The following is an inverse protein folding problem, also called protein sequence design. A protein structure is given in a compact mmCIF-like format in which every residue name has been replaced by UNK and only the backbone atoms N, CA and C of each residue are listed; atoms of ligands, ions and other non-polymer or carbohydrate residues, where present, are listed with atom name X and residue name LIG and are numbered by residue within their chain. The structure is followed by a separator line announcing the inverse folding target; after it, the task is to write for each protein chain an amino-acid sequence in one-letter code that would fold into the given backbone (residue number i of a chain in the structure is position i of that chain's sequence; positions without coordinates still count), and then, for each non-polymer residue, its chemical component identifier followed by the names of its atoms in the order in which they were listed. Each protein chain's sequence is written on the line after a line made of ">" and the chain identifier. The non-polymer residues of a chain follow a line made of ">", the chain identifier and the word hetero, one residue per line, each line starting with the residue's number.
data_IF_780028206574
#
_entry.id   IF_780028206574
#
_cell.length_a   1.000
_cell.length_b   1.000
_cell.length_c   1.000
_cell.angle_alpha   90.00
_cell.angle_beta   90.00
_cell.angle_gamma   90.00
#
_symmetry.space_group_name_H-M   'P 1'
#
loop_
_entity.id
_entity.type
_entity.pdbx_description
1 polymer ?
#
# COMPACT_ATOMS: atom_id res chain seq x y z
N UNK A 1 23.68 34.27 -11.51
CA UNK A 1 23.21 33.13 -10.54
C UNK A 1 22.22 33.08 -10.40
N UNK A 2 21.42 31.80 -10.80
CA UNK A 2 19.69 31.66 -10.58
C UNK A 2 19.44 31.67 -9.04
N UNK A 3 18.40 32.04 -8.80
CA UNK A 3 17.87 32.26 -7.68
C UNK A 3 17.27 31.28 -7.00
N UNK A 4 16.71 30.56 -6.25
CA UNK A 4 16.03 29.38 -5.78
C UNK A 4 14.59 29.36 -6.14
N UNK A 5 13.99 31.13 -5.98
CA UNK A 5 12.83 31.07 -5.90
C UNK A 5 12.64 31.06 -7.61
N UNK A 6 13.65 31.41 -8.05
CA UNK A 6 13.43 31.26 -9.93
C UNK A 6 13.51 29.56 -9.92
N UNK A 7 14.51 28.76 -9.94
CA UNK A 7 13.85 27.41 -10.06
C UNK A 7 12.63 26.92 -9.21
N UNK A 8 12.43 27.10 -8.35
CA UNK A 8 10.66 26.75 -8.28
C UNK A 8 9.99 27.51 -8.89
N UNK A 9 9.82 29.00 -9.58
CA UNK A 9 8.27 28.94 -10.39
C UNK A 9 8.77 27.97 -12.00
N UNK A 10 10.08 27.78 -12.42
CA UNK A 10 10.52 27.39 -13.45
C UNK A 10 9.80 25.39 -13.36
N UNK A 11 10.01 25.23 -12.03
CA UNK A 11 9.41 23.68 -11.99
C UNK A 11 7.87 23.48 -11.69
N UNK A 12 7.10 24.87 -11.66
CA UNK A 12 5.72 25.19 -11.27
C UNK A 12 4.64 25.24 -12.57
N UNK A 13 3.83 24.98 -12.52
CA UNK A 13 3.23 25.17 -14.10
C UNK A 13 2.25 26.38 -13.35
N UNK A 14 2.24 27.68 -13.54
CA UNK A 14 1.29 29.06 -13.67
C UNK A 14 0.51 29.44 -14.65
N UNK A 15 -0.52 30.10 -14.86
CA UNK A 15 -0.73 31.15 -15.94
C UNK A 15 0.64 32.08 -16.19
N UNK A 16 0.10 31.94 -17.63
CA UNK A 16 0.91 33.38 -18.24
C UNK A 16 1.17 34.98 -17.34
N UNK A 17 -0.23 35.00 -17.13
CA UNK A 17 -0.30 36.28 -16.04
C UNK A 17 0.80 36.48 -14.88
N UNK A 18 -0.12 35.35 -13.64
CA UNK A 18 0.83 34.92 -12.90
C UNK A 18 2.49 34.35 -13.29
N UNK A 19 2.94 34.23 -13.85
CA UNK A 19 4.55 33.71 -14.38
C UNK A 19 5.01 35.11 -14.81
N UNK A 20 4.06 35.94 -15.44
CA UNK A 20 5.07 37.55 -16.22
C UNK A 20 4.89 38.40 -14.70
N UNK A 21 4.15 38.29 -13.66
CA UNK A 21 4.25 38.89 -12.52
C UNK A 21 5.54 38.66 -11.43
N UNK A 22 5.18 36.88 -11.57
CA UNK A 22 6.60 36.66 -10.51
C UNK A 22 8.30 36.96 -10.97
N UNK A 23 7.98 36.79 -12.60
CA UNK A 23 9.55 36.95 -12.95
C UNK A 23 9.94 38.59 -12.97
N UNK A 24 8.47 39.56 -13.08
CA UNK A 24 8.86 40.79 -12.67
C UNK A 24 9.10 41.07 -11.19
N UNK A 25 9.05 40.18 -10.42
CA UNK A 25 9.18 40.25 -9.08
C UNK A 25 10.80 40.04 -8.81
N UNK A 26 11.05 38.85 -9.53
CA UNK A 26 12.57 38.10 -9.56
C UNK A 26 13.73 39.12 -10.22
N UNK A 27 13.20 39.89 -11.35
CA UNK A 27 14.02 41.13 -11.90
C UNK A 27 13.87 42.15 -11.08
N UNK A 28 13.09 43.01 -10.13
CA UNK A 28 13.24 44.09 -9.34
C UNK A 28 13.82 43.63 -8.13
N UNK A 29 14.07 41.93 -7.86
CA UNK A 29 14.36 41.66 -6.76
C UNK A 29 16.06 41.77 -6.99
N UNK A 30 16.37 41.21 -8.08
CA UNK A 30 18.03 41.46 -8.59
C UNK A 30 18.59 42.82 -9.17
N UNK A 31 17.36 43.90 -9.26
CA UNK A 31 17.79 44.91 -8.94
C UNK A 31 17.67 45.54 -8.01
N UNK A 32 17.85 44.91 -6.75
CA UNK A 32 17.12 45.93 -5.28
C UNK A 32 16.15 46.37 -5.37
N UNK A 33 15.48 46.55 -5.86
CA UNK A 33 14.20 47.01 -5.82
C UNK A 33 13.07 46.95 -4.84
N UNK A 34 13.64 46.24 -3.93
CA UNK A 34 13.01 45.20 -2.73
C UNK A 34 10.95 45.51 -2.67
N UNK A 35 10.51 46.93 -2.83
CA UNK A 35 9.30 47.42 -2.44
C UNK A 35 7.85 46.77 -3.73
N UNK A 36 8.65 47.36 -4.83
CA UNK A 36 8.52 46.39 -6.03
C UNK A 36 8.63 44.59 -6.50
N UNK A 37 9.64 44.50 -6.12
CA UNK A 37 9.66 42.72 -6.09
C UNK A 37 8.53 42.17 -5.14
N UNK A 38 8.39 42.60 -4.07
CA UNK A 38 7.53 42.14 -3.12
C UNK A 38 6.03 42.49 -3.67
N UNK A 39 5.81 43.62 -3.96
CA UNK A 39 4.24 43.97 -4.91
C UNK A 39 4.17 43.77 -5.91
N UNK A 40 4.84 42.68 -6.78
CA UNK A 40 4.76 42.04 -7.89
C UNK A 40 4.62 40.42 -7.70
N UNK A 41 5.70 40.28 -6.13
CA UNK A 41 5.46 38.67 -6.22
C UNK A 41 3.87 38.14 -4.99
N UNK A 42 3.78 39.33 -4.74
CA UNK A 42 2.29 39.15 -3.75
C UNK A 42 1.18 39.36 -4.68
N UNK A 43 0.89 40.18 -6.01
CA UNK A 43 0.34 40.07 -6.71
C UNK A 43 -0.11 38.91 -8.14
N UNK A 44 1.69 38.32 -8.43
CA UNK A 44 1.66 37.08 -8.77
C UNK A 44 0.95 35.58 -8.03
N UNK A 45 1.07 35.94 -6.63
CA UNK A 45 0.68 34.83 -5.60
C UNK A 45 -1.13 35.25 -5.77
N UNK A 46 -1.64 36.39 -5.73
CA UNK A 46 -3.29 36.47 -5.66
C UNK A 46 -3.74 36.13 -7.21
N UNK A 47 -2.96 36.51 -8.06
CA UNK A 47 -3.83 35.81 -9.77
C UNK A 47 -3.42 34.55 -9.11
N UNK A 48 -2.27 33.94 -9.09
CA UNK A 48 -2.94 32.18 -8.65
C UNK A 48 -4.05 31.57 -7.78
N UNK A 49 -4.47 32.23 -6.75
CA UNK A 49 -5.23 32.31 -6.06
C UNK A 49 -7.15 32.12 -6.99
N UNK A 50 -6.84 33.61 -7.63
CA UNK A 50 -8.20 33.78 -8.89
C UNK A 50 -8.18 32.30 -9.72
N UNK A 51 -6.91 32.03 -10.43
CA UNK A 51 -6.85 31.38 -11.79
C UNK A 51 -7.76 30.11 -10.92
N UNK A 52 -6.84 29.93 -9.70
CA UNK A 52 -7.52 28.34 -8.83
C UNK A 52 -9.08 28.45 -8.68
N UNK A 53 -10.08 29.64 -8.40
CA UNK A 53 -10.99 30.17 -8.83
C UNK A 53 -11.80 29.83 -9.71
N UNK A 54 -11.31 30.60 -10.97
CA UNK A 54 -11.63 30.58 -12.31
C UNK A 54 -11.61 29.44 -12.98
N UNK A 55 -10.67 28.55 -12.53
CA UNK A 55 -10.56 27.10 -13.26
C UNK A 55 -11.28 25.94 -12.64
N UNK A 56 -11.47 26.30 -11.37
CA UNK A 56 -12.12 25.02 -10.79
C UNK A 56 -13.65 24.69 -11.26
N UNK A 57 -14.01 23.27 -10.54
CA UNK A 57 -15.46 23.24 -10.49
C UNK A 57 -16.51 23.51 -9.09
N UNK A 58 -17.49 24.07 -9.38
CA UNK A 58 -17.59 24.68 -8.23
C UNK A 58 -18.09 23.64 -6.89
N UNK A 59 -17.82 23.41 -5.75
CA UNK A 59 -17.94 22.35 -5.04
C UNK A 59 -18.95 22.12 -4.31
N UNK A 60 -19.29 20.47 -4.49
CA UNK A 60 -20.59 20.25 -3.97
C UNK A 60 -20.84 20.39 -2.76
N UNK A 61 -22.39 21.40 -2.68
CA UNK A 61 -22.87 21.98 -1.74
C UNK A 61 -22.03 23.44 -0.92
N UNK A 62 -21.63 23.95 -1.93
CA UNK A 62 -21.23 25.43 -2.08
C UNK A 62 -22.66 25.87 -3.01
N UNK A 63 -22.96 27.22 -2.28
CA UNK A 63 -23.97 27.88 -2.37
C UNK A 63 -23.86 28.61 -3.92
N UNK A 64 -24.55 28.20 -4.91
CA UNK A 64 -24.58 28.49 -6.40
C UNK A 64 -24.11 30.22 -6.84
N UNK A 65 -25.68 30.82 -5.80
CA UNK A 65 -25.09 32.36 -6.22
C UNK A 65 -23.86 32.50 -5.39
N UNK A 66 -23.88 32.47 -4.64
CA UNK A 66 -22.19 33.08 -3.84
C UNK A 66 -21.18 32.17 -4.91
N UNK A 67 -21.37 31.17 -5.78
CA UNK A 67 -19.68 30.94 -6.28
C UNK A 67 -20.48 32.12 -8.01
N UNK A 68 -21.54 32.10 -8.21
CA UNK A 68 -21.59 33.02 -9.68
C UNK A 68 -20.89 34.33 -9.16
N UNK A 69 -21.40 34.91 -7.61
CA UNK A 69 -21.35 36.27 -7.69
C UNK A 69 -19.72 36.75 -7.78
N UNK A 70 -19.06 35.34 -6.77
CA UNK A 70 -17.61 35.34 -6.73
C UNK A 70 -16.85 35.22 -8.16
N UNK A 71 -17.45 34.66 -8.79
CA UNK A 71 -16.88 34.86 -10.99
C UNK A 71 -16.60 35.96 -11.17
N UNK A 72 -18.22 36.75 -11.02
CA UNK A 72 -18.46 37.85 -11.71
C UNK A 72 -17.23 38.56 -10.84
N UNK A 73 -17.40 39.11 -9.29
CA UNK A 73 -16.06 40.36 -9.17
C UNK A 73 -14.87 39.94 -9.21
N UNK A 74 -14.55 38.02 -9.67
CA UNK A 74 -13.32 37.92 -9.96
C UNK A 74 -12.91 38.57 -11.19
N UNK A 75 -13.83 38.75 -12.32
CA UNK A 75 -13.17 38.99 -13.78
C UNK A 75 -13.76 40.30 -14.04
N UNK A 76 -13.73 40.81 -12.57
CA UNK A 76 -14.07 42.62 -12.79
C UNK A 76 -12.85 43.53 -12.83
N UNK A 77 -12.25 44.21 -13.17
CA UNK A 77 -10.69 44.49 -13.14
C UNK A 77 -10.47 45.56 -11.98
N UNK A 78 -11.26 45.94 -11.59
CA UNK A 78 -11.65 47.19 -10.49
C UNK A 78 -11.55 46.27 -8.66
N UNK A 79 -12.14 45.18 -8.80
CA UNK A 79 -12.43 44.47 -7.54
C UNK A 79 -11.74 43.12 -7.69
N UNK A 80 -11.50 42.27 -8.66
CA UNK A 80 -10.50 41.05 -8.49
C UNK A 80 -9.86 41.06 -7.60
N UNK A 81 -8.58 41.89 -7.10
CA UNK A 81 -7.75 41.43 -5.91
C UNK A 81 -8.29 41.45 -4.37
N UNK A 82 -9.32 42.53 -4.55
CA UNK A 82 -9.95 42.34 -3.64
C UNK A 82 -10.99 40.98 -2.72
N UNK A 83 -11.59 40.76 -4.09
CA UNK A 83 -12.25 39.72 -4.09
C UNK A 83 -11.87 38.10 -3.89
N UNK A 84 -10.36 38.18 -4.83
CA UNK A 84 -9.86 37.24 -4.24
C UNK A 84 -9.28 37.21 -3.27
N UNK A 85 -8.83 37.85 -2.42
CA UNK A 85 -8.47 38.25 -0.90
C UNK A 85 -9.80 37.54 -0.22
N UNK A 86 -11.37 38.04 -0.53
CA UNK A 86 -12.25 38.01 0.48
C UNK A 86 -12.10 36.84 -0.04
N UNK A 87 -12.12 36.05 -0.79
CA UNK A 87 -12.65 34.26 -0.73
C UNK A 87 -11.57 33.49 -0.15
N UNK A 88 -10.42 34.18 -0.06
CA UNK A 88 -9.12 34.09 1.17
C UNK A 88 -9.71 33.72 2.65
N UNK A 89 -10.04 34.92 2.79
CA UNK A 89 -10.30 35.12 4.17
C UNK A 89 -11.52 34.52 4.70
N UNK A 90 -12.75 34.28 4.09
CA UNK A 90 -14.01 33.28 3.87
C UNK A 90 -13.65 32.61 5.14
N UNK A 91 -14.29 32.25 5.80
CA UNK A 91 -14.43 31.13 6.99
C UNK A 91 -15.78 30.00 6.29
N UNK A 92 -15.84 29.22 6.91
CA UNK A 92 -17.11 28.90 7.06
C UNK A 92 -18.19 29.44 8.04
N UNK A 93 -19.91 29.49 7.21
CA UNK A 93 -20.56 30.13 7.83
C UNK A 93 -21.95 29.35 8.12
N UNK A 94 -22.35 28.89 9.26
CA UNK A 94 -23.06 27.75 9.62
C UNK A 94 -24.66 28.24 9.38
N UNK A 95 -25.08 29.58 9.11
CA UNK A 95 -26.56 30.35 8.95
C UNK A 95 -26.31 31.69 8.19
N UNK A 96 -27.58 31.78 7.27
CA UNK A 96 -27.95 33.07 6.85
C UNK A 96 -27.78 32.70 5.66
N UNK A 97 -27.82 34.12 5.03
CA UNK A 97 -27.86 34.15 3.18
C UNK A 97 -26.66 33.90 2.62
N UNK A 98 -25.68 33.62 3.55
CA UNK A 98 -23.85 33.89 3.14
C UNK A 98 -23.55 32.31 3.68
N UNK A 99 -24.41 31.71 3.88
CA UNK A 99 -24.13 30.16 4.58
C UNK A 99 -23.17 28.88 3.46
N UNK A 100 -22.32 28.77 4.35
CA UNK A 100 -21.55 27.82 3.77
C UNK A 100 -20.30 27.55 3.42
N UNK A 101 -19.60 26.49 3.37
CA UNK A 101 -17.96 25.92 3.32
C UNK A 101 -17.14 27.51 2.61
N UNK A 102 -15.95 27.31 3.61
CA UNK A 102 -15.03 28.50 2.56
C UNK A 102 -14.39 28.02 1.34
N UNK A 103 -14.11 29.44 0.44
CA UNK A 103 -13.90 28.77 -0.73
C UNK A 103 -12.31 28.21 -0.79
N UNK A 104 -11.40 28.13 0.32
CA UNK A 104 -10.14 27.85 0.48
C UNK A 104 -10.42 26.75 2.38
N UNK A 105 -10.06 25.99 2.34
CA UNK A 105 -10.35 25.11 3.54
C UNK A 105 -8.59 25.29 4.39
N UNK A 106 -7.98 26.31 4.76
CA UNK A 106 -7.31 27.01 5.31
C UNK A 106 -7.18 27.00 6.78
N UNK A 107 -6.45 26.76 7.50
CA UNK A 107 -6.67 27.38 8.98
C UNK A 107 -6.50 28.90 9.09
N UNK A 108 -6.70 29.38 10.11
CA UNK A 108 -6.89 30.73 10.35
C UNK A 108 -5.05 30.68 10.37
N UNK A 109 -4.49 30.51 11.23
CA UNK A 109 -3.01 30.58 11.07
C UNK A 109 -2.21 30.99 9.81
N UNK A 110 -3.01 30.18 8.42
CA UNK A 110 -2.23 30.56 7.42
C UNK A 110 -3.02 31.80 6.58
N UNK A 111 -4.33 32.20 7.15
CA UNK A 111 -5.01 33.10 6.99
C UNK A 111 -4.41 34.33 7.51
N UNK A 112 -4.06 34.35 8.38
CA UNK A 112 -3.50 35.55 9.62
C UNK A 112 -1.91 35.52 8.52
N UNK A 113 -1.64 35.23 8.40
CA UNK A 113 -0.11 34.96 7.19
C UNK A 113 -0.35 35.50 6.14
N UNK A 114 -1.29 34.75 5.76
CA UNK A 114 -1.90 35.78 4.27
C UNK A 114 -2.44 37.28 4.07
N UNK A 115 -2.70 37.61 5.42
CA UNK A 115 -3.29 38.92 5.86
C UNK A 115 -1.79 39.71 6.13
N UNK A 116 -0.82 39.50 6.86
CA UNK A 116 0.26 39.91 7.01
C UNK A 116 1.33 40.14 5.73
N UNK A 117 0.96 39.46 4.51
CA UNK A 117 2.02 39.63 3.36
C UNK A 117 0.87 40.44 2.39
N UNK A 118 -0.72 40.73 2.85
CA UNK A 118 -1.69 41.68 1.96
C UNK A 118 -0.69 43.08 2.88
N UNK A 119 -0.79 43.34 4.21
CA UNK A 119 -0.40 44.25 4.74
C UNK A 119 0.88 45.15 4.56
N UNK A 120 2.07 43.94 4.42
CA UNK A 120 3.01 44.44 3.43
C UNK A 120 3.11 45.09 1.88
N UNK A 121 2.37 44.53 1.18
CA UNK A 121 1.92 44.86 0.11
C UNK A 121 1.33 46.27 -0.01
N UNK A 122 0.67 46.59 0.91
CA UNK A 122 0.05 47.96 1.07
C UNK A 122 1.17 48.92 1.73
N UNK A 123 2.00 48.65 2.22
CA UNK A 123 3.10 49.52 2.45
C UNK A 123 3.82 49.33 1.29
N UNK A 124 3.92 48.62 0.16
CA UNK A 124 4.58 49.14 -1.17
C UNK A 124 4.23 50.13 -1.87
N UNK A 125 2.73 49.95 -1.75
CA UNK A 125 1.93 50.17 -2.53
C UNK A 125 1.37 51.72 -2.57
N UNK A 126 1.37 52.22 -0.97
CA UNK A 126 1.10 53.35 -0.21
C UNK A 126 2.29 54.36 0.05
N UNK A 127 3.43 53.61 0.32
CA UNK A 127 4.69 54.70 0.39
C UNK A 127 4.60 54.83 2.19
N UNK A 128 4.24 53.92 3.16
CA UNK A 128 4.19 53.89 4.60
C UNK A 128 5.27 53.71 4.95
N UNK A 129 5.40 54.00 6.52
CA UNK A 129 6.55 54.38 6.77
C UNK A 129 7.52 53.43 7.50
N UNK A 130 7.10 52.24 6.83
CA UNK A 130 7.76 50.55 6.80
C UNK A 130 8.73 50.33 6.05
N UNK A 131 9.75 49.93 6.53
CA UNK A 131 10.68 49.71 5.61
C UNK A 131 10.26 48.40 4.78
N UNK A 132 10.79 48.45 3.45
CA UNK A 132 10.65 47.14 3.24
C UNK A 132 12.19 46.52 2.48
N UNK A 133 12.93 45.68 2.70
CA UNK A 133 14.17 45.32 2.65
C UNK A 133 14.05 43.87 2.07
N UNK A 134 15.07 43.48 1.49
CA UNK A 134 15.48 41.97 1.27
C UNK A 134 14.82 40.78 1.79
N UNK A 135 15.03 41.17 3.34
CA UNK A 135 14.47 40.15 4.24
C UNK A 135 13.02 40.01 4.02
N UNK A 136 12.12 41.08 3.48
CA UNK A 136 10.88 40.64 3.77
C UNK A 136 10.56 39.76 2.08
N UNK A 137 11.25 40.15 1.16
CA UNK A 137 11.28 39.41 0.06
C UNK A 137 11.41 38.17 0.34
N UNK A 138 12.27 37.77 0.74
CA UNK A 138 13.37 36.64 0.97
C UNK A 138 11.84 35.54 1.91
N UNK A 139 11.48 36.19 2.90
CA UNK A 139 10.21 35.73 3.81
C UNK A 139 9.00 35.82 3.19
N UNK A 140 9.02 36.41 1.87
CA UNK A 140 7.45 36.14 0.90
C UNK A 140 7.76 35.00 0.19
N UNK A 141 8.57 34.93 -0.83
CA UNK A 141 8.96 33.26 -0.94
C UNK A 141 9.49 32.59 -0.53
N UNK A 142 10.02 32.12 0.66
CA UNK A 142 9.45 31.39 1.79
C UNK A 142 8.44 31.26 2.01
N UNK A 143 7.79 31.83 2.28
CA UNK A 143 6.04 31.67 2.53
C UNK A 143 5.20 30.68 1.15
N UNK A 144 5.89 31.18 0.02
CA UNK A 144 4.92 30.66 -1.33
C UNK A 144 5.44 29.46 -1.71
N UNK A 145 6.73 29.17 -1.31
CA UNK A 145 7.30 27.49 -1.60
C UNK A 145 6.38 26.80 -0.61
N UNK A 146 6.69 27.06 0.43
CA UNK A 146 5.86 26.29 1.50
C UNK A 146 4.44 26.39 1.59
N UNK A 147 3.62 26.90 1.34
CA UNK A 147 2.42 27.13 1.57
C UNK A 147 1.42 27.34 0.13
N UNK A 148 1.45 27.49 -1.09
CA UNK A 148 1.09 28.24 -2.37
C UNK A 148 -0.09 27.03 -2.73
N UNK A 149 0.90 25.61 -3.02
CA UNK A 149 0.15 24.49 -2.96
C UNK A 149 -0.65 23.83 -2.14
N UNK A 150 -0.40 24.23 -0.73
CA UNK A 150 -2.04 23.64 0.10
C UNK A 150 -3.00 24.72 -0.22
N UNK A 151 -3.18 25.64 -0.75
CA UNK A 151 -4.62 26.64 -1.02
C UNK A 151 -5.02 26.13 -1.94
N UNK A 152 -5.78 25.42 -2.17
CA UNK A 152 -6.74 24.99 -3.19
C UNK A 152 -8.31 24.83 -2.93
N UNK A 153 -9.16 24.69 -3.83
CA UNK A 153 -10.52 25.08 -3.70
C UNK A 153 -11.37 23.82 -3.59
N UNK A 154 -11.21 22.53 -4.19
CA UNK A 154 -11.33 21.40 -4.50
C UNK A 154 -10.40 20.71 -2.90
N UNK A 155 -11.60 20.45 -2.13
CA UNK A 155 -11.23 20.52 -0.44
C UNK A 155 -10.55 19.74 -0.44
N UNK A 156 -9.22 19.62 -0.57
CA UNK A 156 -8.26 19.02 -0.16
C UNK A 156 -8.51 17.59 0.09
N UNK A 157 -7.83 16.62 1.20
CA UNK A 157 -8.06 15.01 1.70
C UNK A 157 -9.57 14.73 1.39
N UNK A 158 -10.70 15.42 2.07
CA UNK A 158 -12.46 14.80 1.96
C UNK A 158 -13.29 14.66 0.24
N UNK A 159 -12.32 15.96 -0.32
CA UNK A 159 -12.89 16.19 -1.52
C UNK A 159 -11.76 14.26 -2.68
N UNK A 160 -10.51 14.46 -2.17
CA UNK A 160 -10.04 13.87 -3.23
C UNK A 160 -10.32 12.11 -2.97
N UNK A 161 -10.96 11.77 -1.50
CA UNK A 161 -11.13 10.58 -0.84
C UNK A 161 -12.98 10.19 -1.70
N UNK A 162 -13.85 11.66 -2.12
CA UNK A 162 -15.08 11.44 -2.45
C UNK A 162 -14.35 11.18 -4.00
N UNK A 163 -13.87 11.63 -4.53
CA UNK A 163 -13.30 10.99 -6.13
C UNK A 163 -12.90 9.78 -6.01
N UNK A 164 -12.15 9.03 -4.98
CA UNK A 164 -11.91 7.64 -5.11
C UNK A 164 -13.09 6.68 -4.91
N UNK A 165 -13.62 7.40 -4.10
CA UNK A 165 -15.14 6.30 -3.27
C UNK A 165 -15.76 6.78 -4.99
N UNK A 166 -15.84 7.49 -5.76
CA UNK A 166 -16.83 7.68 -7.13
C UNK A 166 -16.42 6.74 -8.22
N UNK A 167 -14.59 6.98 -8.18
CA UNK A 167 -13.75 6.07 -8.83
C UNK A 167 -14.07 4.54 -9.14
N UNK A 168 -14.07 4.12 -7.80
CA UNK A 168 -14.88 2.83 -7.30
C UNK A 168 -15.99 2.33 -7.46
N UNK A 169 -17.05 3.09 -7.59
CA UNK A 169 -17.90 2.48 -8.04
C UNK A 169 -18.50 2.30 -9.20
N UNK A 170 -19.02 1.45 -9.14
CA UNK A 170 -19.41 0.57 -10.52
C UNK A 170 -20.50 1.30 -11.49
N UNK A 171 -21.70 2.20 -10.62
CA UNK A 171 -22.48 3.01 -11.24
C UNK A 171 -22.26 4.12 -11.71
N UNK A 172 -20.97 4.27 -11.27
CA UNK A 172 -20.25 6.01 -11.96
C UNK A 172 -19.03 6.11 -12.46
N UNK A 173 -18.07 4.93 -12.30
CA UNK A 173 -17.01 4.53 -13.30
C UNK A 173 -16.72 3.25 -13.87
N UNK A 174 -16.38 3.33 -15.49
CA UNK A 174 -15.78 2.10 -15.88
C UNK A 174 -14.89 1.29 -14.98
N UNK A 175 -15.18 -0.38 -14.99
CA UNK A 175 -13.94 -1.02 -14.54
C UNK A 175 -12.77 -0.95 -14.82
N UNK A 176 -12.55 -0.17 -16.69
CA UNK A 176 -11.26 -0.29 -17.05
C UNK A 176 -10.56 1.12 -16.95
N UNK A 177 -11.51 1.90 -16.36
CA UNK A 177 -10.97 3.71 -16.11
C UNK A 177 -9.60 3.71 -15.57
N UNK A 178 -8.36 4.43 -15.56
CA UNK A 178 -7.25 4.50 -14.99
C UNK A 178 -7.61 5.57 -13.24
N UNK A 179 -6.94 4.99 -12.74
CA UNK A 179 -6.92 5.82 -11.15
C UNK A 179 -5.60 6.36 -11.23
N UNK A 180 -4.98 6.35 -11.82
CA UNK A 180 -3.20 7.09 -11.66
C UNK A 180 -3.19 8.63 -11.74
N UNK A 181 -4.51 9.36 -12.60
CA UNK A 181 -4.96 10.93 -12.31
C UNK A 181 -4.81 11.16 -10.83
N UNK A 182 -6.18 10.27 -10.12
CA UNK A 182 -6.16 10.39 -8.83
C UNK A 182 -4.85 10.22 -7.79
N UNK A 183 -4.26 9.16 -8.17
CA UNK A 183 -2.87 8.51 -7.31
C UNK A 183 -2.29 10.20 -7.66
N UNK A 184 -2.39 10.53 -8.74
CA UNK A 184 -0.89 11.59 -8.92
C UNK A 184 -1.43 12.79 -8.19
N UNK A 185 -2.96 13.37 -7.63
CA UNK A 185 -3.63 14.43 -7.04
C UNK A 185 -3.16 13.77 -5.51
N UNK A 186 -2.43 13.32 -5.10
CA UNK A 186 -2.91 12.78 -3.54
C UNK A 186 -1.52 13.85 -2.86
N UNK A 187 -0.43 13.81 -3.99
CA UNK A 187 0.54 15.01 -3.46
C UNK A 187 0.93 15.79 -3.46
N UNK A 188 -0.51 17.13 -3.84
CA UNK A 188 -0.57 18.13 -3.58
C UNK A 188 -2.42 18.52 -2.63
N UNK A 189 -3.09 17.00 -2.51
CA UNK A 189 -4.03 17.30 -1.59
C UNK A 189 -4.21 16.88 -0.60
N UNK A 190 -3.15 16.39 -0.09
CA UNK A 190 -2.88 15.89 1.12
C UNK A 190 -1.43 15.52 1.84
N UNK A 191 -1.32 16.49 2.82
CA UNK A 191 -0.10 17.13 3.60
C UNK A 191 0.86 15.61 3.27
N UNK A 192 1.90 15.98 4.10
CA UNK A 192 2.76 14.47 4.15
C UNK A 192 2.61 13.51 5.99
N UNK A 193 1.90 15.28 6.49
CA UNK A 193 1.48 14.60 7.93
C UNK A 193 0.19 14.26 8.16
N UNK A 194 -0.85 13.79 6.70
CA UNK A 194 -2.11 13.49 7.04
C UNK A 194 -2.14 11.75 6.40
N UNK A 195 -1.15 11.84 5.83
CA UNK A 195 -0.80 10.50 4.66
C UNK A 195 -1.55 9.34 5.42
N UNK A 196 -1.19 9.56 6.92
CA UNK A 196 -1.72 7.96 7.78
C UNK A 196 -3.36 8.07 7.96
N UNK A 197 -3.50 9.04 8.40
CA UNK A 197 -5.07 9.41 8.41
C UNK A 197 -5.76 9.26 6.74
N UNK A 198 -5.06 9.63 6.22
CA UNK A 198 -5.67 9.93 4.26
C UNK A 198 -5.88 8.15 3.52
N UNK A 199 -4.81 7.55 4.22
CA UNK A 199 -4.62 5.91 3.87
C UNK A 199 -5.76 4.99 4.42
N UNK A 200 -5.82 5.11 5.90
CA UNK A 200 -6.90 4.70 6.65
C UNK A 200 -8.32 5.28 6.02
N UNK A 201 -8.49 6.48 5.78
CA UNK A 201 -10.13 6.71 5.47
C UNK A 201 -10.15 6.09 3.61
N UNK A 202 -9.45 6.28 2.85
CA UNK A 202 -8.96 5.57 1.49
C UNK A 202 -9.36 4.63 1.55
N UNK A 203 -9.02 3.23 2.50
CA UNK A 203 -9.11 2.30 2.47
C UNK A 203 -10.32 1.70 2.79
N UNK A 204 -11.06 2.03 3.72
CA UNK A 204 -12.10 2.20 4.45
C UNK A 204 -13.30 2.50 3.53
N UNK A 205 -13.57 3.47 2.32
CA UNK A 205 -13.53 4.20 1.70
C UNK A 205 -14.26 3.31 0.29
N UNK A 206 -12.90 2.33 -0.21
CA UNK A 206 -13.20 1.77 -1.00
C UNK A 206 -13.38 -0.29 -0.80
N UNK A 207 -13.11 -0.53 0.66
CA UNK A 207 -12.88 -1.46 0.70
C UNK A 207 -14.08 -2.39 0.48
N UNK A 208 -13.99 -3.72 -0.03
CA UNK A 208 -15.42 -4.71 0.56
C UNK A 208 -14.32 -5.64 1.28
N UNK A 209 -15.70 -6.23 2.09
CA UNK A 209 -15.32 -6.89 3.43
C UNK A 209 -14.39 -8.05 2.55
N UNK A 210 -15.07 -8.73 1.44
CA UNK A 210 -14.60 -10.19 1.05
C UNK A 210 -13.76 -10.35 0.08
N UNK A 211 -13.53 -9.08 -0.15
CA UNK A 211 -12.76 -8.77 -1.67
C UNK A 211 -11.67 -7.80 -1.95
N UNK A 212 -10.42 -8.08 -1.29
CA UNK A 212 -9.01 -7.31 -1.44
C UNK A 212 -8.53 -6.49 -3.04
N UNK A 213 -9.36 -7.17 -4.06
CA UNK A 213 -8.52 -7.07 -5.41
C UNK A 213 -9.22 -5.23 -5.43
N UNK A 214 -9.52 -5.02 -5.25
CA UNK A 214 -9.06 -2.82 -5.76
C UNK A 214 -8.01 -2.51 -4.84
N UNK A 215 -7.91 -3.20 -3.31
CA UNK A 215 -7.34 -2.60 -2.64
C UNK A 215 -5.42 -2.75 -2.85
N UNK A 216 -5.39 -4.13 -3.57
CA UNK A 216 -4.45 -5.01 -3.63
C UNK A 216 -4.33 -3.93 -5.13
N UNK A 217 -4.77 -3.72 -6.09
CA UNK A 217 -4.69 -3.14 -7.61
C UNK A 217 -3.75 -2.03 -7.32
N UNK A 218 -4.96 -0.83 -6.13
CA UNK A 218 -4.59 0.24 -5.90
C UNK A 218 -2.61 0.46 -5.76
N UNK A 219 -2.47 -0.61 -4.37
CA UNK A 219 -1.50 -0.40 -3.74
C UNK A 219 -0.49 -0.95 -4.75
N UNK A 220 -0.36 -1.93 -5.73
CA UNK A 220 0.76 -2.34 -7.05
C UNK A 220 0.66 -0.98 -7.57
N UNK A 221 -0.66 -0.02 -7.97
CA UNK A 221 -0.37 1.49 -9.01
C UNK A 221 0.28 2.49 -7.75
N UNK A 222 0.12 2.42 -6.72
CA UNK A 222 0.97 3.62 -6.08
C UNK A 222 2.16 3.01 -6.44
N UNK A 223 2.69 1.62 -5.94
CA UNK A 223 4.19 1.52 -6.06
C UNK A 223 5.01 2.11 -7.46
N UNK A 224 3.91 1.42 -8.59
CA UNK A 224 4.45 1.51 -9.91
C UNK A 224 4.97 3.30 -10.07
N UNK A 225 3.82 4.37 -9.37
CA UNK A 225 4.44 5.38 -9.84
C UNK A 225 5.70 5.68 -8.77
N UNK A 226 6.38 4.84 -8.53
CA UNK A 226 8.02 5.56 -7.30
C UNK A 226 8.10 6.53 -6.92
N UNK A 227 7.03 7.06 -6.15
CA UNK A 227 6.77 8.36 -5.70
C UNK A 227 7.49 7.81 -4.04
N UNK A 228 8.75 7.78 -3.58
CA UNK A 228 9.01 7.76 -2.43
C UNK A 228 8.13 7.95 -1.09
N UNK A 229 7.64 9.22 -1.22
CA UNK A 229 6.78 9.76 -0.03
C UNK A 229 5.47 9.18 -0.05
N UNK A 230 4.79 9.17 -0.85
CA UNK A 230 3.73 8.04 -0.87
C UNK A 230 3.77 6.76 -0.46
N UNK A 231 5.08 5.68 -0.97
CA UNK A 231 5.35 4.38 -1.21
C UNK A 231 6.00 4.40 0.40
N UNK A 232 6.58 5.11 1.19
CA UNK A 232 7.06 4.96 2.41
C UNK A 232 5.80 4.83 3.37
N UNK A 233 4.88 6.25 3.19
CA UNK A 233 4.06 6.31 3.86
C UNK A 233 2.53 5.10 3.90
N UNK A 234 2.58 4.55 2.55
CA UNK A 234 1.80 3.52 2.63
C UNK A 234 2.39 2.31 2.82
N UNK A 235 4.01 1.86 3.09
CA UNK A 235 3.99 0.41 3.89
C UNK A 235 3.99 0.95 5.50
N UNK A 236 4.15 2.22 6.01
CA UNK A 236 4.07 2.35 7.24
C UNK A 236 2.88 2.23 7.56
N UNK A 237 1.65 2.67 6.76
CA UNK A 237 0.38 2.34 6.86
C UNK A 237 0.28 0.59 6.86
N UNK A 238 0.24 -0.19 5.47
CA UNK A 238 0.20 -1.55 5.38
C UNK A 238 0.52 -2.15 6.63
N UNK A 239 1.61 -2.24 7.14
CA UNK A 239 2.55 -2.34 8.56
C UNK A 239 1.17 -2.65 9.84
N UNK A 240 1.07 -0.91 9.74
CA UNK A 240 -0.01 -1.47 11.04
C UNK A 240 -1.09 -1.64 10.95
N UNK A 241 -1.89 -1.85 9.56
CA UNK A 241 -3.49 -3.16 9.48
C UNK A 241 -2.57 -4.18 9.39
N UNK A 242 -3.29 -5.43 9.93
CA UNK A 242 -2.95 -6.52 9.98
C UNK A 242 -3.80 -7.74 9.01
N UNK A 243 -5.57 -6.83 8.58
CA UNK A 243 -6.24 -7.32 8.11
C UNK A 243 -5.48 -6.75 6.16
N UNK A 244 -5.53 -5.59 5.85
CA UNK A 244 -4.93 -5.66 4.65
C UNK A 244 -3.62 -6.02 4.68
N UNK A 245 -2.50 -6.03 5.24
CA UNK A 245 -1.60 -6.62 5.33
C UNK A 245 -1.59 -8.18 4.89
N UNK A 246 -2.03 -8.67 5.66
CA UNK A 246 -2.84 -10.12 5.20
C UNK A 246 -3.50 -10.77 4.04
N UNK A 247 -4.17 -9.65 3.63
CA UNK A 247 -4.98 -10.06 2.70
C UNK A 247 -3.99 -9.31 1.31
N UNK A 248 -3.45 -8.23 1.52
CA UNK A 248 -2.57 -8.64 0.17
C UNK A 248 -1.34 -9.18 -0.11
N UNK A 249 -0.69 -9.87 1.34
CA UNK A 249 0.41 -11.13 1.06
C UNK A 249 -0.06 -12.48 0.58
N UNK A 250 -1.28 -12.65 1.32
CA UNK A 250 -2.03 -14.02 0.73
C UNK A 250 -2.47 -13.84 -0.90
N UNK A 251 -2.60 -12.82 -2.04
CA UNK A 251 -2.24 -12.77 -3.19
C UNK A 251 -1.22 -12.51 -3.69
N UNK A 252 -0.22 -11.74 -3.45
CA UNK A 252 1.46 -10.71 -3.84
C UNK A 252 2.34 -11.30 -2.52
N UNK A 253 2.61 -12.27 -2.94
CA UNK A 253 3.51 -13.16 -1.64
C UNK A 253 4.97 -12.52 -1.83
N UNK A 254 5.37 -12.46 -3.09
CA UNK A 254 6.77 -11.71 -3.07
C UNK A 254 7.29 -10.35 -2.82
N UNK A 255 5.97 -9.93 -1.89
CA UNK A 255 5.61 -8.15 -2.11
C UNK A 255 6.26 -8.05 -0.55
N UNK A 256 6.54 -9.11 -0.08
CA UNK A 256 7.23 -9.07 1.50
C UNK A 256 8.29 -8.20 1.70
N UNK A 257 8.94 -8.51 0.70
CA UNK A 257 10.28 -7.77 0.42
C UNK A 257 10.62 -6.08 0.42
N UNK A 258 9.14 -5.91 0.13
CA UNK A 258 9.17 -4.01 0.04
C UNK A 258 8.29 -3.76 0.72
N UNK A 259 7.93 -4.39 2.14
CA UNK A 259 7.30 -3.71 3.16
C UNK A 259 8.61 -3.74 4.34
N UNK A 260 9.91 -3.61 4.36
CA UNK A 260 11.25 -3.20 4.69
C UNK A 260 10.91 -3.63 6.24
N UNK A 261 10.34 -5.19 6.73
CA UNK A 261 10.40 -5.38 7.98
C UNK A 261 11.63 -5.40 8.86
N UNK A 262 11.86 -4.86 10.38
CA UNK A 262 12.83 -5.29 10.30
C UNK A 262 13.30 -6.98 10.91
N UNK A 263 14.73 -7.79 11.25
CA UNK A 263 14.57 -8.86 11.91
C UNK A 263 13.60 -9.36 13.48
N UNK A 264 13.75 -8.29 14.04
CA UNK A 264 12.47 -8.49 15.07
C UNK A 264 11.15 -8.81 14.21
N UNK A 265 11.36 -7.71 13.51
CA UNK A 265 9.31 -7.88 12.69
C UNK A 265 9.30 -9.01 11.88
N UNK A 266 10.50 -9.36 11.37
CA UNK A 266 10.43 -10.53 10.49
C UNK A 266 10.34 -11.82 11.39
N UNK A 267 10.79 -11.85 12.52
CA UNK A 267 10.56 -12.69 13.21
C UNK A 267 9.09 -13.05 13.42
N UNK A 268 8.97 -12.16 14.33
CA UNK A 268 6.96 -11.92 14.50
C UNK A 268 6.64 -12.41 13.55
N UNK A 269 6.87 -12.06 12.38
CA UNK A 269 5.36 -12.37 11.32
C UNK A 269 5.59 -13.86 11.29
N UNK A 270 6.98 -14.83 10.72
CA UNK A 270 6.69 -15.77 10.70
C UNK A 270 6.63 -17.14 11.58
N UNK A 271 6.66 -16.13 13.05
CA UNK A 271 6.19 -16.84 14.12
C UNK A 271 4.46 -16.55 14.63
N UNK A 272 4.09 -15.36 14.72
CA UNK A 272 2.73 -15.62 15.15
C UNK A 272 1.79 -15.01 13.79
N UNK A 273 1.98 -14.97 12.58
CA UNK A 273 1.03 -14.35 11.59
C UNK A 273 0.87 -15.18 10.17
N UNK A 274 1.65 -16.29 9.95
CA UNK A 274 1.49 -17.02 8.80
C UNK A 274 0.49 -17.79 8.85
N UNK A 275 0.58 -18.53 9.98
CA UNK A 275 -0.57 -19.44 10.31
C UNK A 275 -1.96 -18.92 10.19
N UNK A 276 -1.95 -17.69 10.41
CA UNK A 276 -3.74 -16.90 9.81
C UNK A 276 -3.65 -16.71 8.54
N UNK A 277 -2.93 -17.15 7.77
CA UNK A 277 -2.90 -17.12 6.13
C UNK A 277 -3.12 -18.13 5.80
N UNK A 278 -3.87 -17.72 4.29
CA UNK A 278 -4.48 -18.97 3.99
C UNK A 278 -3.13 -19.41 2.30
N UNK A 279 -2.44 -18.34 1.93
CA UNK A 279 -1.15 -18.66 1.47
C UNK A 279 0.28 -18.60 1.86
N UNK A 280 -0.01 -18.66 3.51
CA UNK A 280 1.44 -18.69 4.02
C UNK A 280 2.62 -19.03 3.67
N UNK A 281 2.69 -20.50 3.28
CA UNK A 281 3.62 -21.32 2.88
C UNK A 281 4.45 -20.23 1.84
N UNK A 282 3.81 -20.02 0.78
CA UNK A 282 3.99 -18.70 -0.75
C UNK A 282 4.90 -17.31 -0.36
N UNK A 283 4.19 -17.03 0.87
CA UNK A 283 4.75 -15.79 1.64
C UNK A 283 6.31 -16.39 2.57
N UNK A 284 6.21 -17.97 3.07
CA UNK A 284 7.20 -17.99 3.56
C UNK A 284 8.34 -18.16 2.91
N UNK A 285 7.74 -19.13 1.70
CA UNK A 285 8.53 -19.36 0.57
C UNK A 285 9.42 -18.01 0.13
N UNK A 286 8.78 -17.04 -0.63
CA UNK A 286 9.37 -15.36 -0.35
C UNK A 286 9.83 -14.63 0.30
N UNK A 287 9.68 -15.15 1.72
CA UNK A 287 11.03 -14.66 2.88
C UNK A 287 12.04 -15.06 2.33
N UNK A 288 12.20 -16.81 2.40
CA UNK A 288 13.39 -17.38 1.80
C UNK A 288 13.96 -16.96 0.68
N UNK A 289 13.44 -16.90 -0.05
CA UNK A 289 14.19 -16.63 -1.67
C UNK A 289 14.43 -15.49 -1.16
N UNK A 290 14.14 -14.22 -0.74
CA UNK A 290 14.51 -13.59 -0.72
C UNK A 290 15.54 -13.06 0.58
N UNK A 291 16.19 -14.01 0.89
CA UNK A 291 16.88 -13.94 1.98
C UNK A 291 16.43 -13.29 3.59
N UNK A 292 15.07 -13.24 3.88
CA UNK A 292 15.06 -12.25 4.85
C UNK A 292 14.88 -13.15 6.35
N UNK A 293 15.49 -14.19 6.43
CA UNK A 293 15.18 -15.44 7.65
C UNK A 293 16.74 -15.62 7.69
N UNK A 294 17.64 -14.99 8.64
CA UNK A 294 19.00 -15.68 9.15
C UNK A 294 19.22 -16.58 9.13
N UNK A 295 19.70 -17.34 8.85
CA UNK A 295 20.46 -18.59 8.27
C UNK A 295 20.29 -19.61 9.63
N UNK A 296 21.22 -19.01 10.84
CA UNK A 296 20.98 -19.52 12.05
C UNK A 296 18.79 -19.61 12.45
N UNK A 297 18.38 -19.32 11.79
CA UNK A 297 16.90 -19.58 12.23
C UNK A 297 16.21 -20.05 11.18
N UNK A 298 16.27 -20.61 10.51
CA UNK A 298 15.68 -21.26 9.08
C UNK A 298 15.49 -22.65 9.39
N UNK A 299 16.22 -23.84 10.52
CA UNK A 299 15.65 -24.68 10.87
C UNK A 299 14.49 -24.48 12.07
N UNK A 300 14.58 -24.31 12.77
CA UNK A 300 13.22 -23.12 13.47
C UNK A 300 12.17 -22.60 12.75
N UNK A 301 12.40 -22.09 11.88
CA UNK A 301 11.34 -21.64 11.33
C UNK A 301 10.48 -22.40 9.95
N UNK A 302 11.52 -23.49 9.40
CA UNK A 302 10.72 -24.75 8.85
C UNK A 302 9.81 -25.67 9.75
N UNK A 303 10.76 -25.59 10.60
CA UNK A 303 10.06 -26.67 12.24
C UNK A 303 8.77 -26.55 12.26
N UNK A 304 8.50 -25.12 12.40
CA UNK A 304 7.15 -24.40 12.72
C UNK A 304 6.02 -24.15 11.47
N UNK A 305 6.10 -24.61 10.34
CA UNK A 305 5.60 -24.34 8.86
C UNK A 305 5.05 -25.89 8.59
N UNK A 306 5.71 -26.89 9.48
CA UNK A 306 5.05 -28.11 9.18
C UNK A 306 3.88 -28.23 9.66
N UNK A 307 3.97 -27.31 11.13
CA UNK A 307 2.09 -27.74 11.39
C UNK A 307 1.47 -26.99 10.29
N UNK A 308 1.08 -26.79 9.61
CA UNK A 308 0.24 -26.06 8.27
C UNK A 308 -0.43 -27.51 7.72
N UNK A 309 0.46 -28.24 8.04
CA UNK A 309 -0.32 -30.07 7.39
C UNK A 309 -0.68 -29.54 5.80
N UNK A 310 -0.16 -28.22 4.96
CA UNK A 310 -0.20 -28.33 3.80
C UNK A 310 1.48 -28.39 2.49
N UNK A 311 1.46 -28.50 1.61
CA UNK A 311 2.37 -28.01 0.43
C UNK A 311 1.61 -26.49 -0.33
N UNK A 312 2.54 -26.01 -0.50
CA UNK A 312 2.58 -24.67 -1.39
C UNK A 312 1.81 -25.06 -2.72
N UNK A 313 1.14 -24.13 -3.28
CA UNK A 313 0.44 -24.34 -4.67
C UNK A 313 1.04 -24.70 -5.58
N UNK A 314 2.30 -24.47 -5.91
CA UNK A 314 3.24 -23.78 -6.78
C UNK A 314 4.55 -24.84 -6.84
N UNK A 315 4.92 -24.66 -7.61
CA UNK A 315 6.75 -26.19 -7.30
C UNK A 315 7.91 -25.31 -7.35
N UNK A 316 7.53 -23.68 -7.94
CA UNK A 316 9.04 -22.71 -7.37
C UNK A 316 8.86 -22.78 -5.96
N UNK A 317 8.03 -22.61 -5.52
CA UNK A 317 7.56 -22.16 -3.69
C UNK A 317 8.15 -23.48 -3.30
N UNK A 318 7.44 -24.81 -3.69
CA UNK A 318 8.36 -26.09 -3.28
C UNK A 318 9.37 -25.87 -3.36
N UNK A 319 10.10 -26.02 -4.68
CA UNK A 319 11.79 -26.28 -4.65
C UNK A 319 12.15 -25.27 -3.78
N UNK A 320 11.63 -24.12 -3.46
CA UNK A 320 12.96 -23.06 -2.33
C UNK A 320 12.62 -23.46 -0.95
N UNK A 321 11.29 -23.88 -1.12
CA UNK A 321 11.25 -24.79 0.80
C UNK A 321 12.04 -26.18 0.90
N UNK A 322 11.93 -27.17 -0.12
CA UNK A 322 12.84 -28.41 -0.33
C UNK A 322 14.22 -27.69 -0.07
N UNK A 323 15.26 -27.13 -0.69
CA UNK A 323 16.11 -26.47 -0.09
C UNK A 323 16.55 -25.72 1.10
N UNK A 324 15.89 -25.06 1.61
CA UNK A 324 15.72 -24.78 2.78
C UNK A 324 15.48 -25.63 4.02
N UNK A 325 15.24 -26.89 3.73
CA UNK A 325 15.17 -27.87 4.82
C UNK A 325 13.92 -28.22 4.90
N UNK A 326 12.72 -27.56 4.58
CA UNK A 326 11.21 -27.79 4.97
C UNK A 326 11.41 -29.29 4.94
N UNK A 327 11.85 -29.69 4.17
CA UNK A 327 11.27 -31.65 3.62
C UNK A 327 11.81 -32.22 4.63
N UNK A 328 12.90 -31.90 5.02
CA UNK A 328 13.40 -32.62 6.80
C UNK A 328 12.48 -32.20 8.16
N UNK A 329 12.27 -30.96 7.35
CA UNK A 329 11.79 -30.36 9.04
C UNK A 329 10.13 -31.54 9.18
N UNK A 330 9.34 -31.68 7.58
CA UNK A 330 8.44 -32.15 7.15
C UNK A 330 8.27 -33.73 7.47
N UNK A 331 9.24 -34.66 7.16
CA UNK A 331 9.87 -36.01 7.43
C UNK A 331 9.70 -35.96 8.85
N UNK A 332 10.67 -35.22 9.73
CA UNK A 332 10.50 -35.47 11.12
C UNK A 332 8.86 -35.22 11.66
N UNK A 333 8.34 -34.67 11.15
CA UNK A 333 7.14 -34.11 11.42
C UNK A 333 5.92 -35.20 10.97
N UNK A 334 6.05 -35.97 10.13
CA UNK A 334 5.13 -37.26 9.61
C UNK A 334 5.63 -38.14 9.81
N UNK A 335 6.83 -38.66 10.00
CA UNK A 335 7.23 -40.19 10.24
C UNK A 335 7.75 -40.70 11.25
N UNK A 336 8.88 -39.40 12.18
CA UNK A 336 9.03 -39.46 13.27
C UNK A 336 9.21 -39.37 14.49
N UNK A 337 8.11 -38.10 14.85
CA UNK A 337 7.99 -37.55 16.14
C UNK A 337 6.66 -37.44 16.30
N UNK A 338 5.85 -38.94 15.58
CA UNK A 338 4.31 -39.37 15.58
C UNK A 338 3.89 -39.93 17.29
N UNK A 339 2.83 -39.50 17.07
CA UNK A 339 2.05 -40.23 18.91
C UNK A 339 2.06 -41.21 18.38
N UNK A 340 2.31 -42.69 19.74
CA UNK A 340 1.90 -43.53 19.41
C UNK A 340 0.92 -44.17 19.86
N UNK A 341 -0.14 -43.65 19.87
CA UNK A 341 -1.54 -43.48 20.33
C UNK A 341 -2.15 -43.69 19.05
N UNK A 342 -2.67 -44.97 18.74
CA UNK A 342 -3.08 -45.82 17.23
C UNK A 342 -4.61 -45.10 16.65
N UNK A 343 -5.70 -44.47 17.99
CA UNK A 343 -6.36 -43.59 17.41
C UNK A 343 -6.30 -42.15 16.86
N UNK A 344 -5.31 -41.30 17.53
CA UNK A 344 -4.74 -39.99 17.41
C UNK A 344 -4.27 -40.36 16.02
N UNK A 345 -3.48 -40.99 15.93
CA UNK A 345 -2.57 -41.14 14.98
C UNK A 345 -3.47 -41.57 13.59
N UNK A 346 -4.19 -42.73 13.71
CA UNK A 346 -5.19 -42.50 12.44
C UNK A 346 -5.92 -41.51 11.69
N UNK A 347 -6.31 -41.09 12.88
CA UNK A 347 -7.36 -39.90 12.90
C UNK A 347 -6.36 -38.40 11.94
N UNK A 348 -5.28 -38.07 12.39
CA UNK A 348 -4.45 -37.11 11.69
C UNK A 348 -4.33 -37.15 10.58
N UNK A 349 -3.60 -38.58 10.11
CA UNK A 349 -2.98 -39.40 8.76
C UNK A 349 -4.75 -39.56 8.05
N UNK A 350 -5.58 -40.00 8.20
CA UNK A 350 -6.63 -39.86 7.56
C UNK A 350 -7.10 -38.19 7.35
N UNK A 351 -7.05 -37.59 8.15
CA UNK A 351 -7.39 -36.07 8.15
C UNK A 351 -6.31 -35.10 6.53
N UNK A 352 -4.88 -35.64 6.87
CA UNK A 352 -3.58 -35.30 6.08
C UNK A 352 -3.33 -36.50 4.93
N UNK A 353 -4.14 -37.20 4.18
CA UNK A 353 -4.15 -38.02 3.33
C UNK A 353 -2.99 -37.55 2.53
N UNK A 354 -3.58 -36.18 1.73
CA UNK A 354 -2.77 -35.75 0.56
C UNK A 354 -1.39 -34.94 1.33
N UNK A 355 -1.02 -34.37 2.54
CA UNK A 355 0.28 -34.41 2.80
C UNK A 355 1.06 -35.62 3.03
N UNK A 356 0.65 -36.35 3.26
CA UNK A 356 1.54 -38.33 3.06
C UNK A 356 1.82 -38.49 1.60
N UNK A 357 0.69 -38.44 0.58
CA UNK A 357 0.43 -38.72 -0.62
C UNK A 357 1.63 -38.19 -1.25
N UNK A 358 1.62 -36.97 -1.14
CA UNK A 358 2.83 -35.37 -1.71
C UNK A 358 3.73 -35.57 -1.42
N UNK A 359 4.15 -36.14 0.00
CA UNK A 359 5.47 -36.01 0.21
C UNK A 359 5.89 -37.51 0.04
N UNK A 360 5.58 -38.60 -0.16
CA UNK A 360 6.09 -39.85 -1.09
C UNK A 360 6.39 -39.46 -2.23
N UNK A 361 5.45 -38.80 -3.14
CA UNK A 361 5.17 -38.41 -4.25
C UNK A 361 6.73 -37.71 -4.71
N UNK A 362 6.87 -36.42 -3.78
CA UNK A 362 7.94 -35.43 -3.94
C UNK A 362 9.22 -36.03 -3.57
N UNK A 363 9.38 -36.35 -2.39
CA UNK A 363 10.83 -36.58 -1.73
C UNK A 363 11.13 -38.78 -1.77
N UNK A 364 12.50 -38.02 -1.66
CA UNK A 364 13.34 -39.98 -1.45
C UNK A 364 12.73 -40.47 0.02
N UNK A 365 12.41 -41.73 -0.44
CA UNK A 365 11.93 -42.34 0.49
C UNK A 365 13.01 -42.88 1.40
N UNK A 366 12.42 -42.90 2.60
CA UNK A 366 13.38 -43.38 4.10
C UNK A 366 12.84 -44.44 4.63
N UNK A 367 13.62 -45.04 5.44
CA UNK A 367 13.27 -46.32 5.94
C UNK A 367 11.94 -46.30 7.10
N UNK A 368 11.89 -45.01 7.73
CA UNK A 368 10.81 -44.46 8.50
C UNK A 368 9.61 -44.28 7.90
N UNK A 369 9.91 -44.09 6.71
CA UNK A 369 8.58 -43.44 6.42
C UNK A 369 7.87 -44.82 5.39
N UNK A 370 8.43 -45.80 4.87
CA UNK A 370 8.22 -46.88 4.25
C UNK A 370 7.34 -47.93 5.28
N UNK A 371 8.77 -48.16 6.56
CA UNK A 371 8.62 -48.84 7.64
C UNK A 371 7.03 -48.56 8.35
N UNK A 372 6.62 -47.24 8.67
CA UNK A 372 5.40 -46.75 9.00
C UNK A 372 4.40 -47.27 7.91
N UNK A 373 4.64 -46.38 6.80
CA UNK A 373 3.68 -47.13 6.03
C UNK A 373 3.37 -48.17 5.66
N UNK A 374 3.75 -49.59 5.92
CA UNK A 374 3.43 -50.63 6.02
C UNK A 374 2.66 -50.78 6.91
N UNK A 375 3.30 -50.85 8.95
CA UNK A 375 2.63 -51.05 9.22
C UNK A 375 1.59 -50.10 9.54
N UNK A 376 0.77 -49.15 9.10
CA UNK A 376 -0.15 -48.71 9.09
C UNK A 376 -1.03 -49.52 7.76
N UNK A 377 -0.56 -49.62 6.91
CA UNK A 377 -1.47 -50.92 6.06
C UNK A 377 -2.13 -52.16 6.13
N UNK A 378 -1.05 -52.69 7.32
CA UNK A 378 -0.85 -53.82 7.89
C UNK A 378 -2.32 -54.23 8.86
N UNK A 379 -2.64 -53.49 9.98
CA UNK A 379 -3.42 -53.03 10.95
C UNK A 379 -4.24 -54.12 10.44
N UNK A 380 -5.39 -54.88 11.39
CA UNK A 380 -6.52 -54.86 11.43
C UNK A 380 -7.73 -53.81 11.73
N UNK A 381 -7.64 -53.56 12.34
CA UNK A 381 -8.12 -52.13 13.20
C UNK A 381 -7.74 -50.70 13.04
N UNK A 382 -9.17 -49.33 12.89
CA UNK A 382 -8.24 -48.56 12.66
C UNK A 382 -7.22 -48.52 11.51
N UNK A 383 -7.47 -48.85 10.38
CA UNK A 383 -6.46 -48.46 9.36
C UNK A 383 -7.03 -47.33 8.38
N UNK A 384 -5.71 -46.81 8.17
CA UNK A 384 -6.21 -45.61 6.92
C UNK A 384 -6.40 -45.72 5.69
N UNK A 385 -7.85 -46.35 5.40
CA UNK A 385 -8.15 -46.80 4.00
C UNK A 385 -7.82 -45.49 3.05
N UNK A 386 -7.99 -44.44 2.68
CA UNK A 386 -7.86 -43.23 2.18
C UNK A 386 -6.39 -43.19 1.57
N UNK A 387 -5.30 -43.28 2.83
CA UNK A 387 -3.77 -43.33 2.48
C UNK A 387 -3.98 -44.56 1.95
N UNK A 388 -4.57 -45.69 1.74
CA UNK A 388 -4.36 -46.97 1.55
C UNK A 388 -4.25 -46.71 -0.21
N UNK A 389 -5.46 -46.38 -0.49
CA UNK A 389 -6.13 -45.99 -2.17
C UNK A 389 -5.68 -44.94 -2.62
N UNK A 390 -5.35 -44.03 -1.92
CA UNK A 390 -4.51 -42.83 -2.60
C UNK A 390 -2.91 -43.48 -2.85
N UNK A 391 -2.09 -43.94 -2.04
CA UNK A 391 -0.89 -44.51 -2.24
C UNK A 391 -0.60 -45.77 -3.20
N UNK A 392 -1.82 -46.70 -3.72
CA UNK A 392 -1.96 -47.48 -4.55
C UNK A 392 -2.33 -46.85 -5.72
N UNK A 393 -3.15 -45.47 -5.88
CA UNK A 393 -3.30 -45.06 -7.01
C UNK A 393 -2.06 -44.52 -7.76
N UNK A 394 -1.14 -43.70 -6.78
CA UNK A 394 0.42 -42.97 -6.47
C UNK A 394 1.52 -44.13 -7.42
N UNK A 395 1.19 -45.05 -6.95
CA UNK A 395 2.15 -46.74 -7.64
C UNK A 395 1.66 -47.07 -8.67
N UNK A 396 0.33 -47.20 -8.80
CA UNK A 396 -0.24 -47.18 -10.02
C UNK A 396 0.33 -46.41 -11.21
N UNK A 397 0.41 -45.03 -11.16
CA UNK A 397 0.52 -44.26 -11.90
C UNK A 397 1.88 -43.81 -12.24
N UNK A 398 2.82 -43.93 -11.05
CA UNK A 398 4.53 -43.73 -10.90
C UNK A 398 5.13 -44.82 -10.32
N UNK A 399 5.76 -45.74 -11.32
CA UNK A 399 6.32 -46.80 -11.53
C UNK A 399 7.42 -46.50 -10.88
N UNK A 400 8.42 -45.36 -11.03
CA UNK A 400 9.51 -45.51 -10.50
C UNK A 400 9.24 -45.27 -8.90
N UNK A 401 8.22 -44.72 -8.17
CA UNK A 401 8.13 -44.45 -6.78
C UNK A 401 7.56 -46.04 -6.31
N UNK A 402 6.97 -46.77 -7.19
CA UNK A 402 6.63 -47.94 -6.66
C UNK A 402 7.67 -49.11 -6.46
N UNK A 403 8.77 -48.93 -7.67
CA UNK A 403 9.85 -49.38 -7.04
C UNK A 403 10.67 -49.04 -6.27
N UNK A 404 11.09 -47.66 -6.15
CA UNK A 404 11.95 -47.30 -4.90
C UNK A 404 11.36 -48.12 -3.26
N UNK A 405 9.81 -47.46 -3.18
CA UNK A 405 8.94 -48.43 -2.36
C UNK A 405 9.77 -49.80 -1.89
N UNK A 406 9.74 -50.35 -3.00
CA UNK A 406 9.76 -51.71 -2.87
C UNK A 406 11.27 -52.05 -2.15
N UNK A 407 12.13 -51.49 -3.01
CA UNK A 407 13.56 -51.56 -2.28
C UNK A 407 13.77 -51.64 -1.16
N UNK A 408 13.75 -50.29 -0.40
CA UNK A 408 13.19 -49.48 0.49
C UNK A 408 12.85 -50.62 1.52
N UNK A 409 11.28 -51.07 1.17
CA UNK A 409 10.91 -52.17 2.52
C UNK A 409 11.80 -53.68 2.24
N UNK A 410 12.03 -54.29 0.65
CA UNK A 410 13.16 -54.93 0.51
C UNK A 410 14.34 -55.03 1.96
N UNK A 411 15.22 -54.02 1.55
CA UNK A 411 16.09 -53.37 2.63
C UNK A 411 16.21 -53.60 3.96
N UNK A 412 14.45 -53.32 4.72
CA UNK A 412 14.25 -52.93 6.09
C UNK A 412 14.07 -54.38 6.17
N UNK A 413 13.44 -54.98 6.05
CA UNK A 413 12.66 -56.35 5.76
C UNK A 413 11.11 -56.44 6.46
N UNK A 414 10.51 -54.93 5.84
CA UNK A 414 9.34 -55.02 6.02
C UNK A 414 8.61 -55.48 4.79
N UNK A 415 7.00 -56.24 5.74
CA UNK A 415 6.36 -56.74 4.81
C UNK A 415 5.40 -55.99 3.78
N UNK A 416 5.80 -56.30 2.58
CA UNK A 416 4.68 -55.14 1.54
C UNK A 416 2.76 -55.91 2.00
N UNK A 417 2.01 -54.64 2.22
CA UNK A 417 0.99 -54.77 2.47
C UNK A 417 0.12 -55.29 1.30
N UNK A 418 -1.04 -56.31 1.56
CA UNK A 418 -1.58 -56.97 0.52
C UNK A 418 -2.25 -56.17 -0.74
N UNK A 419 -2.85 -55.24 -0.27
CA UNK A 419 -3.12 -54.05 -0.79
C UNK A 419 -2.51 -53.45 -2.21
N UNK A 420 -1.31 -53.51 -1.15
CA UNK A 420 -0.28 -52.80 -2.53
C UNK A 420 0.32 -53.84 -3.41
N UNK A 421 0.53 -55.01 -3.14
CA UNK A 421 0.59 -56.04 -4.03
C UNK A 421 -0.12 -56.33 -5.21
N UNK A 422 -1.64 -56.62 -5.31
CA UNK A 422 -2.79 -56.61 -5.96
C UNK A 422 -2.46 -56.07 -7.41
N UNK A 423 -2.28 -54.69 -7.05
CA UNK A 423 -1.99 -53.67 -8.67
C UNK A 423 -0.67 -54.30 -9.38
N UNK A 424 -0.29 -55.35 -8.72
CA UNK A 424 0.87 -55.75 -10.21
C UNK A 424 1.04 -57.09 -10.45
N UNK A 425 0.34 -57.63 -10.22
CA UNK A 425 0.00 -58.86 -10.65
C UNK A 425 -0.37 -59.00 -12.05
#
# INVERSE_FOLDING_TARGET
>A
MKLKFETWIEKNHYSDNALALFKSSIECYKAQVYPASLLMGYLGFVVVLKDRIMEAEMPSGFPQQLWIDAIRELQNEDLWEAAAFNAVMRQEISQGPKAGPPFFPINDSLRNQIRYWKDRRNDCAHNKDNEINISHVDGLWAFLESNLQKITIEGGKATLLNKFKRHYDRSYTSATQDVTPLIMEISNAVSKGELPDFWKELFDAITDLFDYTIEISLIKKIFKLNSSILTDSLIAYIKTDNGLTKGFLNKEPHFFQHLGFSKEETRNFWQKKLNNMSNGLAVFASMLRNNLIPQDDINEACQRMVFYERYPENNDDHNVLEVHGFGEALFEHLFVTHSKAQWSYWKFMNSNVRLYITYVEKYPLKDETVALLCEELEKEDFVSFFVRDQLANLFSSNTGKMDEFKQVAGRIGATLPESIKILHN
#
